data_IF_692624906920
#
_entry.id   IF_692624906920
#
_cell.length_a   1.000
_cell.length_b   1.000
_cell.length_c   1.000
_cell.angle_alpha   90.00
_cell.angle_beta   90.00
_cell.angle_gamma   90.00
#
_symmetry.space_group_name_H-M   'P 1'
#
loop_
_entity.id
_entity.type
_entity.pdbx_description
1 polymer ?
#
# COMPACT_ATOMS: atom_id res chain seq x y z
N UNK A 1 -15.55 -28.22 16.09
CA UNK A 1 -14.41 -28.06 15.23
C UNK A 1 -14.03 -26.49 15.69
N UNK A 2 -14.91 -25.17 15.73
CA UNK A 2 -14.94 -23.85 16.29
C UNK A 2 -14.48 -24.13 17.57
N UNK A 3 -15.58 -24.65 18.38
CA UNK A 3 -15.14 -25.07 19.67
C UNK A 3 -13.02 -25.58 20.12
N UNK A 4 -12.98 -26.63 19.06
CA UNK A 4 -11.75 -27.24 19.22
C UNK A 4 -10.64 -26.21 18.72
N UNK A 5 -10.86 -25.49 18.20
CA UNK A 5 -9.75 -24.13 17.56
C UNK A 5 -9.80 -23.19 18.68
N UNK A 6 -10.99 -22.62 19.32
CA UNK A 6 -10.78 -21.67 20.61
C UNK A 6 -10.27 -22.66 21.90
N UNK A 7 -10.68 -24.03 22.01
CA UNK A 7 -9.41 -24.40 23.01
C UNK A 7 -8.33 -24.56 22.77
N UNK A 8 -7.87 -24.84 21.45
CA UNK A 8 -6.64 -24.76 21.39
C UNK A 8 -5.54 -23.91 21.31
N UNK A 9 -5.97 -22.49 20.98
CA UNK A 9 -5.86 -21.27 21.13
C UNK A 9 -5.63 -20.93 22.35
N UNK A 10 -6.50 -21.35 24.06
CA UNK A 10 -6.48 -20.53 24.70
C UNK A 10 -5.70 -21.71 25.64
N UNK A 11 -5.79 -23.09 25.34
CA UNK A 11 -4.22 -23.97 25.02
C UNK A 11 -2.48 -23.68 25.61
N UNK A 12 -2.35 -23.39 24.13
CA UNK A 12 -1.18 -22.50 23.87
C UNK A 12 -0.87 -21.06 24.00
N UNK A 13 -1.93 -20.55 24.56
CA UNK A 13 -1.69 -18.94 25.30
C UNK A 13 -1.65 -18.20 23.75
N UNK A 14 -1.94 -18.54 22.89
CA UNK A 14 -2.31 -18.01 21.79
C UNK A 14 -2.58 -16.55 21.83
N UNK A 15 -1.68 -15.22 21.80
CA UNK A 15 -2.79 -13.96 22.26
C UNK A 15 -3.92 -13.70 20.84
N UNK A 16 -4.62 -13.42 21.36
CA UNK A 16 -5.60 -13.03 19.92
C UNK A 16 -5.40 -11.50 19.78
N UNK A 17 -4.67 -11.12 18.68
CA UNK A 17 -4.43 -9.37 18.16
C UNK A 17 -5.86 -8.34 19.13
N UNK A 18 -5.43 -7.52 19.22
CA UNK A 18 -6.55 -6.26 19.86
C UNK A 18 -7.20 -5.77 18.69
N UNK A 19 -8.78 -5.34 19.47
CA UNK A 19 -9.91 -5.23 18.35
C UNK A 19 -9.74 -4.45 17.10
N UNK A 20 -9.78 -4.50 16.07
CA UNK A 20 -9.24 -4.08 14.33
C UNK A 20 -10.21 -2.84 14.33
N UNK A 21 -9.32 -1.68 13.60
CA UNK A 21 -9.96 -0.53 12.71
C UNK A 21 -10.28 -0.94 11.68
N UNK A 22 -11.57 -0.61 11.59
CA UNK A 22 -12.54 -0.96 10.34
C UNK A 22 -11.80 -0.24 9.28
N UNK A 23 -11.81 -1.41 8.06
CA UNK A 23 -11.10 -0.35 5.88
C UNK A 23 -12.11 0.36 6.25
N UNK A 24 -11.92 1.38 5.82
CA UNK A 24 -12.54 2.55 5.73
C UNK A 24 -11.68 2.74 4.19
N UNK A 25 -13.19 2.49 3.02
CA UNK A 25 -13.14 2.64 1.43
C UNK A 25 -12.81 3.98 1.22
N UNK A 26 -13.36 5.01 1.60
CA UNK A 26 -13.18 6.52 1.31
C UNK A 26 -12.01 7.02 1.42
N UNK A 27 -10.64 6.14 2.19
CA UNK A 27 -9.45 6.84 2.15
C UNK A 27 -8.82 6.79 0.89
N UNK A 28 -9.45 5.71 -0.15
CA UNK A 28 -8.91 5.54 -1.11
C UNK A 28 -9.25 6.67 -2.36
N UNK A 29 -10.66 7.14 -2.38
CA UNK A 29 -11.41 8.16 -2.75
C UNK A 29 -10.45 9.91 -2.57
N UNK A 30 -10.55 9.41 -1.10
CA UNK A 30 -9.48 11.11 -0.60
C UNK A 30 -8.18 10.98 -1.04
N UNK A 31 -7.76 9.80 -1.08
CA UNK A 31 -6.45 9.78 -1.60
C UNK A 31 -6.09 10.15 -3.45
N UNK A 32 -6.70 9.98 -4.31
CA UNK A 32 -6.97 10.31 -5.30
C UNK A 32 -7.28 11.56 -5.34
N UNK A 33 -8.54 12.09 -4.98
CA UNK A 33 -8.68 13.85 -4.85
C UNK A 33 -7.85 14.12 -4.37
N UNK A 34 -6.72 13.94 -3.30
CA UNK A 34 -5.44 14.55 -2.93
C UNK A 34 -4.46 14.78 -4.32
N UNK A 35 -4.10 13.60 -4.72
CA UNK A 35 -3.36 14.09 -5.94
C UNK A 35 -3.61 14.30 -7.28
N UNK A 36 -5.11 14.70 -7.48
CA UNK A 36 -5.46 15.25 -8.65
C UNK A 36 -5.32 16.53 -8.47
N UNK A 37 -6.06 16.84 -7.05
CA UNK A 37 -6.05 18.26 -6.36
C UNK A 37 -4.60 18.72 -6.41
N UNK A 38 -3.56 18.24 -6.00
CA UNK A 38 -2.37 18.66 -6.15
C UNK A 38 -1.45 19.01 -6.92
N UNK A 39 -1.93 17.92 -7.97
CA UNK A 39 -1.21 18.29 -9.62
C UNK A 39 -1.86 19.21 -10.07
N UNK A 40 -3.30 19.31 -10.36
CA UNK A 40 -4.20 20.30 -11.11
C UNK A 40 -3.46 21.64 -11.48
N UNK A 41 -3.06 22.18 -10.25
CA UNK A 41 -2.05 23.95 -10.59
C UNK A 41 -1.36 23.99 -10.92
N UNK A 42 0.03 22.95 -11.22
CA UNK A 42 0.90 22.80 -11.88
C UNK A 42 0.36 22.17 -13.62
N UNK A 43 -0.17 21.57 -13.27
CA UNK A 43 -0.97 20.82 -14.81
C UNK A 43 -1.64 22.15 -15.53
N UNK A 44 -2.01 23.20 -14.85
CA UNK A 44 -2.74 24.00 -15.40
C UNK A 44 -1.13 25.01 -15.66
N UNK A 45 -0.79 25.59 -15.10
CA UNK A 45 0.79 26.09 -15.40
C UNK A 45 1.76 25.60 -16.99
N UNK A 46 1.58 24.38 -16.95
CA UNK A 46 2.13 23.25 -18.32
C UNK A 46 1.07 23.44 -19.18
N UNK A 47 0.01 23.58 -19.48
CA UNK A 47 -1.16 23.80 -20.09
C UNK A 47 -0.43 25.23 -20.84
N UNK A 48 -0.37 25.88 -20.16
CA UNK A 48 -0.01 27.65 -20.57
C UNK A 48 1.12 27.46 -21.46
N UNK A 49 1.96 26.81 -21.38
CA UNK A 49 3.85 26.38 -21.81
C UNK A 49 3.01 25.80 -22.93
N UNK A 50 2.59 24.67 -23.72
CA UNK A 50 2.67 23.53 -24.48
C UNK A 50 3.43 23.09 -24.95
N UNK A 51 3.45 21.77 -24.91
CA UNK A 51 4.54 21.48 -25.75
C UNK A 51 5.32 19.82 -24.14
N UNK A 52 6.80 19.55 -24.81
CA UNK A 52 7.27 18.43 -24.19
C UNK A 52 6.98 18.13 -22.72
N UNK A 53 7.29 19.29 -21.65
CA UNK A 53 7.28 19.17 -20.79
C UNK A 53 5.80 19.14 -19.96
N UNK A 54 4.92 19.27 -20.81
CA UNK A 54 3.51 18.88 -20.63
C UNK A 54 2.93 17.80 -20.62
N UNK A 55 3.79 16.95 -21.80
CA UNK A 55 3.43 15.76 -22.35
C UNK A 55 4.41 14.81 -21.77
N UNK A 56 5.43 15.33 -20.61
CA UNK A 56 5.81 14.49 -19.69
C UNK A 56 4.78 14.37 -18.64
N UNK A 57 5.13 15.33 -18.16
CA UNK A 57 3.84 15.52 -16.83
C UNK A 57 2.86 14.62 -16.65
N UNK A 58 2.00 14.54 -17.98
CA UNK A 58 0.72 13.91 -18.42
C UNK A 58 1.30 12.53 -17.80
N UNK A 59 1.87 11.85 -18.51
CA UNK A 59 2.66 10.58 -18.67
C UNK A 59 3.21 10.32 -17.07
N UNK A 60 3.77 11.41 -16.77
CA UNK A 60 4.39 10.21 -15.19
C UNK A 60 3.10 10.26 -13.96
N UNK A 61 2.01 11.25 -14.54
CA UNK A 61 0.47 11.21 -13.73
C UNK A 61 0.01 10.03 -14.44
N UNK A 62 -0.41 9.86 -15.88
CA UNK A 62 -0.68 8.32 -16.06
C UNK A 62 -0.32 7.40 -15.49
N UNK A 63 1.22 7.21 -15.61
CA UNK A 63 1.97 6.00 -14.75
C UNK A 63 1.80 5.57 -13.46
N UNK A 64 1.75 7.04 -12.55
CA UNK A 64 1.19 7.08 -11.19
C UNK A 64 0.33 6.72 -10.95
N UNK A 65 -0.83 7.01 -11.46
CA UNK A 65 -2.13 6.45 -11.80
C UNK A 65 -2.86 5.13 -12.05
N UNK A 66 -1.60 4.80 -12.75
CA UNK A 66 -1.56 2.90 -12.93
C UNK A 66 -1.15 2.13 -12.07
N UNK A 67 0.10 2.68 -11.60
CA UNK A 67 1.19 1.80 -10.70
C UNK A 67 0.10 1.75 -9.41
N UNK A 68 -0.75 2.66 -9.05
CA UNK A 68 -1.70 3.08 -7.70
C UNK A 68 -2.76 1.65 -7.63
N UNK A 69 -3.07 1.77 -8.78
CA UNK A 69 -4.10 0.57 -9.01
C UNK A 69 -3.40 -0.53 -8.73
N UNK A 70 -2.41 -1.26 -9.40
CA UNK A 70 -1.99 -2.26 -9.21
C UNK A 70 -1.54 -2.04 -8.15
N UNK A 71 -0.75 -1.19 -7.48
CA UNK A 71 -0.69 -1.62 -5.95
C UNK A 71 -1.44 -1.83 -5.13
N UNK A 72 -3.02 -1.48 -5.01
CA UNK A 72 -4.31 -1.85 -4.68
C UNK A 72 -4.89 -2.96 -5.07
N UNK A 73 -5.08 -3.34 -6.20
CA UNK A 73 -5.25 -4.75 -6.75
C UNK A 73 -4.68 -5.87 -6.51
N UNK A 74 -3.61 -5.60 -6.47
CA UNK A 74 -2.66 -6.89 -6.31
C UNK A 74 -2.80 -7.56 -5.25
N UNK A 75 -2.50 -9.05 -5.37
CA UNK A 75 -2.65 -9.88 -4.67
C UNK A 75 -1.22 -9.41 -3.39
N UNK A 76 -1.56 -8.96 -2.01
CA UNK A 76 0.08 -9.00 -1.75
C UNK A 76 0.77 -10.21 -1.14
N UNK A 77 0.07 -11.64 -1.13
CA UNK A 77 0.75 -13.49 -0.93
C UNK A 77 -0.13 -13.36 0.44
N UNK A 78 -1.58 -12.88 -0.34
CA UNK A 78 -2.55 -13.58 0.82
C UNK A 78 -2.58 -15.46 1.47
N UNK A 79 -2.21 -15.79 2.37
CA UNK A 79 -2.31 -16.98 2.62
C UNK A 79 -4.13 -17.64 2.46
N UNK A 80 -4.47 -18.69 1.79
CA UNK A 80 -5.19 -19.52 1.82
C UNK A 80 -5.66 -21.00 2.40
N UNK A 81 -4.51 -21.14 2.55
CA UNK A 81 -4.43 -22.73 2.62
C UNK A 81 -4.81 -23.02 4.48
N UNK A 82 -5.40 -23.14 4.88
CA UNK A 82 -6.29 -23.32 6.28
C UNK A 82 -5.82 -24.62 6.60
N UNK A 83 -5.42 -25.13 7.68
CA UNK A 83 -4.72 -26.28 8.53
C UNK A 83 -6.15 -26.47 9.61
N UNK A 84 -6.15 -27.85 9.63
CA UNK A 84 -7.25 -28.36 11.16
C UNK A 84 -6.38 -28.53 12.35
N UNK A 85 -6.71 -28.61 13.08
CA UNK A 85 -6.06 -29.28 14.44
C UNK A 85 -5.79 -30.51 14.53
N UNK A 86 -6.11 -31.54 13.50
CA UNK A 86 -5.51 -32.88 13.41
C UNK A 86 -4.31 -32.85 12.74
N UNK A 87 -4.27 -32.11 11.30
CA UNK A 87 -2.74 -31.72 10.95
C UNK A 87 -1.97 -31.45 11.64
N UNK A 88 -2.36 -30.27 12.24
CA UNK A 88 -1.09 -29.55 13.16
C UNK A 88 -0.90 -30.01 13.92
N UNK A 89 -1.32 -31.22 14.58
CA UNK A 89 -1.22 -32.23 15.56
C UNK A 89 -0.32 -33.15 14.72
N UNK A 90 -0.63 -33.97 13.91
CA UNK A 90 -0.31 -35.13 13.09
C UNK A 90 1.31 -34.52 12.52
N UNK A 91 1.77 -33.31 12.00
CA UNK A 91 2.67 -32.68 11.13
C UNK A 91 3.18 -31.90 12.67
N UNK A 92 3.38 -32.25 13.70
CA UNK A 92 4.15 -31.93 14.80
C UNK A 92 4.53 -30.06 14.99
N UNK A 93 3.49 -29.61 14.41
CA UNK A 93 3.38 -28.12 14.02
C UNK A 93 3.70 -27.38 15.67
N UNK A 94 4.84 -26.45 15.54
CA UNK A 94 4.65 -25.85 17.19
C UNK A 94 3.66 -24.70 16.75
N UNK A 95 2.79 -24.85 18.00
CA UNK A 95 1.34 -23.68 17.52
C UNK A 95 1.82 -22.34 17.46
N UNK A 96 3.17 -21.94 17.91
CA UNK A 96 3.52 -20.41 17.84
C UNK A 96 3.48 -20.39 16.30
N UNK A 97 3.56 -21.34 15.38
CA UNK A 97 3.61 -20.80 14.14
C UNK A 97 2.35 -20.62 13.35
N UNK A 98 1.41 -21.36 14.19
CA UNK A 98 0.62 -20.99 13.93
C UNK A 98 -0.38 -19.60 14.04
N UNK A 99 -1.54 -19.20 12.83
CA UNK A 99 -2.25 -17.97 12.92
C UNK A 99 -3.81 -18.54 14.03
N UNK A 100 -3.91 -17.79 15.09
CA UNK A 100 -5.05 -18.41 15.40
C UNK A 100 -6.48 -17.59 14.78
N UNK A 101 -6.47 -16.78 14.45
CA UNK A 101 -7.68 -15.93 13.26
C UNK A 101 -7.81 -17.13 12.06
N UNK A 102 -6.83 -17.26 11.49
CA UNK A 102 -6.58 -17.42 10.10
C UNK A 102 -6.71 -19.04 9.76
N UNK A 103 -5.86 -19.86 10.68
CA UNK A 103 -5.85 -21.07 11.04
C UNK A 103 -5.31 -21.65 10.03
N UNK A 104 -4.09 -20.74 9.78
CA UNK A 104 -2.88 -21.24 8.59
C UNK A 104 -1.45 -21.62 9.47
N UNK A 105 -0.51 -22.49 8.79
CA UNK A 105 0.52 -22.31 9.44
C UNK A 105 1.24 -21.32 8.40
N UNK A 106 2.35 -20.27 9.06
CA UNK A 106 3.23 -18.97 8.91
C UNK A 106 3.79 -19.21 8.75
N UNK A 107 4.35 -19.50 7.52
CA UNK A 107 5.34 -19.03 6.60
C UNK A 107 6.92 -18.06 7.24
N UNK A 108 7.82 -18.74 7.13
CA UNK A 108 9.18 -17.61 7.60
C UNK A 108 8.33 -16.12 7.02
N UNK A 109 8.49 -15.17 8.18
CA UNK A 109 8.47 -13.45 7.94
C UNK A 109 6.98 -13.06 7.74
N UNK A 110 6.05 -14.16 7.86
CA UNK A 110 4.37 -13.80 7.53
C UNK A 110 4.00 -13.25 8.83
N UNK A 111 2.98 -12.31 8.62
CA UNK A 111 1.76 -12.14 9.80
C UNK A 111 0.64 -11.72 9.45
N UNK A 112 -0.05 -11.88 10.08
CA UNK A 112 -1.61 -11.62 10.40
C UNK A 112 -1.79 -10.24 10.09
N UNK A 113 -2.48 -9.58 8.98
CA UNK A 113 -3.08 -8.04 9.15
C UNK A 113 -4.39 -8.27 9.76
N UNK A 114 -4.47 -6.96 10.75
CA UNK A 114 -6.23 -7.10 11.45
C UNK A 114 -6.82 -6.20 10.58
N UNK A 115 -6.63 -5.77 9.59
CA UNK A 115 -6.90 -4.83 9.14
C UNK A 115 -7.47 -6.01 7.64
N UNK A 116 -7.26 -6.53 7.15
CA UNK A 116 -7.58 -7.14 5.40
C UNK A 116 -7.85 -8.64 6.22
N UNK A 117 -7.86 -8.99 7.60
CA UNK A 117 -7.88 -9.90 8.26
C UNK A 117 -7.79 -11.58 7.64
N UNK A 118 -6.29 -11.36 7.22
CA UNK A 118 -5.68 -12.63 6.65
C UNK A 118 -4.39 -11.94 6.35
N UNK A 119 -3.61 -13.52 7.02
CA UNK A 119 -2.03 -13.78 6.79
C UNK A 119 -1.66 -13.12 5.18
N UNK A 120 -0.88 -12.83 5.52
CA UNK A 120 0.16 -12.51 4.30
C UNK A 120 1.55 -12.87 4.44
N UNK A 121 2.74 -13.43 3.46
CA UNK A 121 3.55 -14.18 2.94
C UNK A 121 4.42 -12.95 2.59
N UNK A 122 5.78 -12.88 3.79
CA UNK A 122 6.82 -11.80 3.96
C UNK A 122 5.67 -10.30 4.11
N UNK A 123 5.12 -10.13 4.79
CA UNK A 123 4.17 -9.22 5.72
C UNK A 123 4.92 -7.94 6.30
N UNK A 124 5.14 -6.71 4.90
CA UNK A 124 5.60 -5.88 5.32
C UNK A 124 4.92 -5.17 6.28
N UNK A 125 3.80 -3.82 5.90
CA UNK A 125 2.61 -3.44 6.33
C UNK A 125 1.32 -3.49 5.94
N UNK A 126 0.36 -3.08 6.35
CA UNK A 126 -0.79 -2.49 5.74
C UNK A 126 -0.67 -1.00 5.13
N UNK A 127 -0.71 -0.37 4.33
CA UNK A 127 -0.93 0.45 3.47
C UNK A 127 -1.95 1.34 3.42
N UNK A 128 -2.71 2.34 4.02
CA UNK A 128 -4.10 3.22 4.08
C UNK A 128 -4.17 3.81 2.38
N UNK A 129 -2.73 4.50 2.42
CA UNK A 129 -3.10 4.61 0.97
C UNK A 129 -2.94 3.90 -0.60
N UNK A 130 -2.81 2.52 -0.11
CA UNK A 130 -3.15 1.77 -1.54
C UNK A 130 -4.64 1.22 -0.44
N UNK A 131 -5.08 1.24 0.60
CA UNK A 131 -5.66 0.30 0.93
C UNK A 131 -5.71 -1.11 1.05
N UNK A 132 -4.59 -1.12 1.05
CA UNK A 132 -3.85 -3.09 0.67
C UNK A 132 -2.81 -3.48 1.38
N UNK A 133 -2.84 -4.45 1.94
CA UNK A 133 -1.60 -4.57 2.05
C UNK A 133 -0.59 -4.52 1.67
N UNK A 134 1.13 -4.78 1.78
CA UNK A 134 2.38 -4.43 1.17
C UNK A 134 2.76 -5.98 1.56
N UNK A 135 3.50 -6.98 0.58
CA UNK A 135 3.88 -8.57 0.61
C UNK A 135 4.74 -8.82 -0.29
N UNK A 136 5.43 -9.99 -0.41
CA UNK A 136 5.62 -10.62 -1.20
C UNK A 136 5.50 -10.47 -2.83
N UNK A 137 4.37 -10.27 -2.63
CA UNK A 137 3.65 -10.25 -4.21
C UNK A 137 3.14 -8.86 -4.99
N UNK A 138 3.39 -7.83 -4.02
CA UNK A 138 2.82 -6.62 -4.81
C UNK A 138 4.11 -5.59 -3.97
N UNK A 139 5.20 -6.02 -3.68
CA UNK A 139 6.00 -5.39 -2.96
C UNK A 139 6.77 -4.23 -4.20
N UNK A 140 7.03 -5.44 -5.59
CA UNK A 140 7.82 -3.99 -6.61
C UNK A 140 6.72 -3.32 -7.10
N UNK A 141 5.37 -3.48 -7.14
CA UNK A 141 3.97 -2.39 -7.69
C UNK A 141 4.42 -1.13 -6.72
N UNK A 142 4.16 -1.71 -5.35
CA UNK A 142 4.38 -0.69 -4.21
C UNK A 142 5.56 0.28 -4.10
N UNK A 143 7.41 0.03 -4.48
CA UNK A 143 8.76 0.90 -4.97
C UNK A 143 8.06 1.45 -6.07
N UNK A 144 7.81 0.62 -7.15
CA UNK A 144 7.34 1.82 -8.62
C UNK A 144 6.58 2.84 -8.13
N UNK A 145 5.05 2.43 -7.81
CA UNK A 145 4.26 3.39 -7.52
C UNK A 145 5.03 4.61 -6.47
N UNK A 146 6.12 4.40 -5.21
CA UNK A 146 6.46 5.59 -4.49
C UNK A 146 7.67 6.33 -5.41
N UNK A 147 8.65 5.36 -6.00
CA UNK A 147 9.25 6.40 -6.88
C UNK A 147 9.14 7.08 -7.93
N UNK A 148 7.57 6.54 -8.48
CA UNK A 148 6.42 7.35 -9.37
C UNK A 148 6.26 8.57 -9.03
N UNK A 149 5.83 8.63 -7.25
CA UNK A 149 5.33 9.56 -6.53
C UNK A 149 6.55 10.28 -6.40
N UNK A 150 7.60 10.51 -5.89
CA UNK A 150 8.86 11.14 -5.62
C UNK A 150 9.06 11.53 -7.14
N UNK A 151 9.43 10.71 -7.83
CA UNK A 151 9.90 11.56 -9.61
C UNK A 151 8.73 12.79 -10.00
N UNK A 152 7.10 12.82 -10.06
CA UNK A 152 6.03 13.58 -9.78
C UNK A 152 6.60 14.89 -9.03
N UNK A 153 6.79 14.70 -7.65
CA UNK A 153 7.17 16.09 -6.75
C UNK A 153 8.40 16.65 -7.03
N UNK A 154 9.37 16.02 -7.61
CA UNK A 154 10.98 16.40 -7.60
C UNK A 154 10.39 17.36 -9.15
N UNK A 155 9.98 16.82 -9.88
CA UNK A 155 9.30 17.68 -11.19
C UNK A 155 8.54 18.66 -11.02
N UNK A 156 7.57 18.40 -10.16
CA UNK A 156 6.66 19.47 -9.82
C UNK A 156 7.58 20.79 -8.98
N UNK A 157 8.11 20.96 -7.99
CA UNK A 157 8.83 21.42 -7.37
C UNK A 157 9.70 22.47 -8.31
N UNK A 158 10.94 21.44 -9.23
CA UNK A 158 11.44 22.12 -10.30
C UNK A 158 11.06 23.26 -11.25
N UNK A 159 9.56 22.91 -11.32
CA UNK A 159 8.80 24.06 -12.27
C UNK A 159 8.64 24.91 -11.22
N UNK A 160 8.03 24.84 -10.05
CA UNK A 160 7.60 26.00 -8.74
C UNK A 160 8.93 26.88 -8.77
N UNK A 161 10.50 26.80 -8.89
CA UNK A 161 11.12 27.51 -8.28
C UNK A 161 11.64 27.77 -9.87
N UNK A 162 11.74 27.44 -10.98
CA UNK A 162 12.31 28.44 -12.29
C UNK A 162 10.54 29.36 -12.57
N UNK A 163 9.79 29.08 -12.04
CA UNK A 163 8.41 30.03 -12.22
C UNK A 163 9.00 31.31 -11.27
N UNK A 164 9.02 30.82 -9.99
CA UNK A 164 9.67 31.82 -8.53
C UNK A 164 10.79 32.62 -9.62
N UNK A 165 11.86 32.00 -10.09
CA UNK A 165 12.85 32.66 -10.24
C UNK A 165 13.01 33.99 -11.46
N UNK A 166 11.86 33.41 -12.65
CA UNK A 166 11.50 34.12 -13.45
C UNK A 166 10.93 35.26 -13.23
N UNK A 167 9.67 35.27 -12.16
CA UNK A 167 9.03 36.02 -11.71
C UNK A 167 9.51 36.99 -10.90
N UNK A 168 10.72 36.68 -9.81
CA UNK A 168 11.54 37.74 -9.53
C UNK A 168 12.67 38.65 -10.67
N UNK A 169 13.10 37.78 -11.28
CA UNK A 169 13.78 38.60 -11.85
C UNK A 169 13.12 39.71 -13.13
N UNK A 170 12.01 39.50 -13.20
CA UNK A 170 11.07 40.05 -13.52
C UNK A 170 10.26 41.33 -12.67
N UNK A 171 10.20 41.10 -11.80
CA UNK A 171 10.04 42.03 -10.65
C UNK A 171 11.40 43.39 -10.26
N UNK A 172 11.94 42.48 -10.25
CA UNK A 172 13.67 43.27 -9.57
C UNK A 172 14.51 43.92 -11.05
N UNK A 173 14.10 43.69 -12.23
CA UNK A 173 14.83 43.89 -13.46
C UNK A 173 16.20 43.77 -13.52
N UNK A 174 16.36 42.45 -13.22
CA UNK A 174 18.24 42.06 -13.09
C UNK A 174 17.79 41.44 -14.13
#
# INVERSE_FOLDING_TARGET
>A
MLEDKMDFALLYNLKQPYHPIKRNRKSVFVYYFVILTSQGCIGYILWQLQGILLQIFVGLLAILLIVSVLAQCCNPGFITLQITVEEAMNQQIDPINICPDCWVIKPLRSKHCEFCKKCVVVYDHHCPWINNCVGAKNLIYFYIYLSTLILIQIYSAAIIVFCIYFYLNRLFQI
#
